data_IF_001251021480
#
_entry.id   IF_001251021480
#
_cell.length_a   1.000
_cell.length_b   1.000
_cell.length_c   1.000
_cell.angle_alpha   90.00
_cell.angle_beta   90.00
_cell.angle_gamma   90.00
#
_symmetry.space_group_name_H-M   'P 1'
#
loop_
_entity.id
_entity.type
_entity.pdbx_description
1 polymer ?
#
# COMPACT_ATOMS: atom_id res chain seq x y z
N UNK A 1 19.70 -5.18 4.61
CA UNK A 1 18.70 -4.74 3.32
C UNK A 1 19.08 -4.14 2.43
N UNK A 2 19.05 -3.55 1.23
CA UNK A 2 18.92 -2.60 0.34
C UNK A 2 17.54 -1.81 0.12
N UNK A 3 16.25 -2.28 0.57
CA UNK A 3 14.70 -2.04 0.93
C UNK A 3 15.13 -1.89 2.13
N UNK A 4 14.13 -0.70 2.27
CA UNK A 4 13.35 -0.15 3.49
C UNK A 4 11.64 0.26 3.39
N UNK A 5 10.75 -0.52 4.12
CA UNK A 5 9.30 -0.86 4.09
C UNK A 5 8.67 0.51 4.75
N UNK A 6 7.98 1.21 4.77
CA UNK A 6 8.04 2.22 5.25
C UNK A 6 6.85 2.18 5.60
N UNK A 7 5.72 1.47 5.44
CA UNK A 7 4.17 1.05 5.89
C UNK A 7 3.54 2.42 4.63
N UNK A 8 2.72 2.86 5.44
CA UNK A 8 2.27 3.76 4.88
C UNK A 8 0.55 3.29 4.52
N UNK A 9 -0.42 2.07 5.22
CA UNK A 9 -1.57 1.90 4.81
C UNK A 9 -2.30 2.14 6.04
N UNK A 10 -3.78 2.21 5.68
CA UNK A 10 -4.81 1.86 7.18
C UNK A 10 -4.87 3.02 7.82
N UNK A 11 -4.16 4.19 7.85
CA UNK A 11 -4.20 5.62 8.82
C UNK A 11 -5.42 6.19 8.58
N UNK A 12 -6.32 6.16 9.83
CA UNK A 12 -7.27 6.61 10.15
C UNK A 12 -7.39 8.24 9.87
N UNK A 13 -7.01 8.85 8.99
CA UNK A 13 -6.42 10.43 9.34
C UNK A 13 -7.62 11.51 8.93
N UNK A 14 -8.56 10.90 8.70
CA UNK A 14 -10.49 11.95 8.57
C UNK A 14 -10.59 12.03 9.49
N UNK A 15 -11.07 11.09 9.85
CA UNK A 15 -11.82 10.79 11.35
C UNK A 15 -10.47 11.70 12.97
N UNK A 16 -9.31 11.39 12.47
CA UNK A 16 -8.71 11.39 14.03
C UNK A 16 -7.79 13.09 13.55
N UNK A 17 -7.78 13.31 12.44
CA UNK A 17 -6.89 14.52 12.09
C UNK A 17 -7.42 15.59 12.22
N UNK A 18 -8.16 15.24 11.51
CA UNK A 18 -9.50 16.69 11.43
C UNK A 18 -10.18 17.38 12.48
N UNK A 19 -10.08 16.40 13.85
CA UNK A 19 -10.28 16.59 15.38
C UNK A 19 -8.90 17.51 15.97
N UNK A 20 -7.80 17.17 15.56
CA UNK A 20 -6.69 17.48 15.93
C UNK A 20 -6.32 18.99 15.81
N UNK A 21 -6.04 19.71 16.58
CA UNK A 21 -6.04 21.36 16.48
C UNK A 21 -4.66 21.73 16.00
N UNK A 22 -3.52 20.69 16.56
CA UNK A 22 -2.42 21.28 15.95
C UNK A 22 -2.40 20.34 14.33
N UNK A 23 -3.34 19.57 13.96
CA UNK A 23 -3.69 19.08 12.83
C UNK A 23 -3.99 20.30 11.79
N UNK A 24 -5.07 20.72 12.25
CA UNK A 24 -6.01 21.81 11.83
C UNK A 24 -4.78 23.30 11.40
N UNK A 25 -3.83 23.52 12.04
CA UNK A 25 -2.81 24.79 12.29
C UNK A 25 -2.30 24.48 11.47
N UNK A 26 -1.94 22.96 11.29
CA UNK A 26 -0.44 23.01 10.15
C UNK A 26 -1.26 22.38 8.54
N UNK A 27 -2.68 22.11 8.54
CA UNK A 27 -3.04 22.19 7.65
C UNK A 27 -3.15 23.63 7.01
N UNK A 28 -3.80 24.76 7.89
CA UNK A 28 -3.82 25.95 7.57
C UNK A 28 -2.69 26.60 6.73
N UNK A 29 -1.18 26.37 8.01
CA UNK A 29 0.06 26.73 7.36
C UNK A 29 0.57 26.29 6.19
N UNK A 30 0.13 24.44 5.69
CA UNK A 30 0.53 24.40 4.92
C UNK A 30 -0.90 24.40 2.75
N UNK A 31 -1.71 25.10 3.44
CA UNK A 31 -2.76 25.37 2.20
C UNK A 31 -3.40 24.17 1.92
N UNK A 32 -3.56 23.29 2.93
CA UNK A 32 -4.08 22.28 2.72
C UNK A 32 -5.60 21.86 2.96
N UNK A 33 -6.32 21.30 2.02
CA UNK A 33 -7.78 20.80 2.01
C UNK A 33 -8.50 19.86 2.98
N UNK A 34 -7.53 18.93 2.79
CA UNK A 34 -7.84 17.11 3.42
C UNK A 34 -6.83 17.07 4.38
N UNK A 35 -6.88 16.33 5.78
CA UNK A 35 -6.56 15.69 6.70
C UNK A 35 -5.13 14.87 6.20
N UNK A 36 -5.22 14.09 4.70
CA UNK A 36 -4.62 13.01 4.45
C UNK A 36 -3.23 13.95 3.43
N UNK A 37 -3.43 14.88 3.03
CA UNK A 37 -2.67 15.82 2.46
C UNK A 37 -1.08 15.97 3.94
N UNK A 38 -1.54 16.01 5.23
CA UNK A 38 -0.58 15.90 6.12
C UNK A 38 0.73 14.48 6.22
N UNK A 39 0.03 13.50 5.60
CA UNK A 39 1.05 12.73 4.87
C UNK A 39 2.30 12.79 3.85
N UNK A 40 1.89 14.27 3.29
CA UNK A 40 2.93 14.60 2.00
C UNK A 40 4.07 15.16 2.79
N UNK A 41 3.97 15.85 3.67
CA UNK A 41 5.14 16.61 4.09
C UNK A 41 6.23 15.08 5.29
N UNK A 42 4.94 14.38 5.66
CA UNK A 42 5.98 13.43 6.75
C UNK A 42 6.64 12.50 5.68
N UNK A 43 5.83 11.55 4.31
CA UNK A 43 6.46 10.55 3.76
C UNK A 43 7.27 11.68 2.62
N UNK A 44 7.18 13.15 2.16
CA UNK A 44 8.59 13.79 1.48
C UNK A 44 9.79 13.47 2.35
N UNK A 45 9.97 13.65 3.83
CA UNK A 45 10.52 13.60 4.87
C UNK A 45 11.75 12.38 5.04
N UNK A 46 10.40 11.33 5.33
CA UNK A 46 11.33 9.75 5.33
C UNK A 46 12.10 9.51 3.97
N UNK A 47 11.45 9.13 2.81
CA UNK A 47 11.70 9.28 1.66
C UNK A 47 13.11 9.69 1.26
N UNK A 48 13.47 11.03 1.46
CA UNK A 48 14.67 11.78 1.76
C UNK A 48 15.38 11.00 2.53
N UNK A 49 15.39 10.73 3.72
CA UNK A 49 16.36 10.49 4.27
C UNK A 49 16.71 8.88 4.13
N UNK A 50 15.54 8.04 3.44
CA UNK A 50 15.65 6.46 3.35
C UNK A 50 16.88 7.28 2.01
N UNK A 51 16.85 7.79 0.98
CA UNK A 51 17.42 7.77 -0.27
C UNK A 51 18.94 8.45 0.08
N UNK A 52 19.11 8.84 1.55
CA UNK A 52 20.41 9.90 1.77
C UNK A 52 21.02 8.97 1.85
N UNK A 53 20.52 7.49 2.39
CA UNK A 53 21.06 6.25 3.13
C UNK A 53 21.46 4.93 1.85
N UNK A 54 20.99 5.66 0.83
CA UNK A 54 21.29 4.65 -0.18
C UNK A 54 20.43 3.44 -0.22
N UNK A 55 19.19 3.73 0.51
CA UNK A 55 17.84 2.26 0.47
C UNK A 55 17.04 2.78 -0.32
N UNK A 56 16.32 2.18 -0.99
CA UNK A 56 15.05 2.04 -1.86
C UNK A 56 14.03 1.69 -1.04
N UNK A 57 13.16 2.81 -0.90
CA UNK A 57 11.81 3.16 -0.30
C UNK A 57 10.66 1.81 -0.56
N UNK A 58 10.03 0.89 0.19
CA UNK A 58 8.98 0.39 -0.46
C UNK A 58 7.61 0.98 0.37
N UNK A 59 6.43 0.99 -0.02
CA UNK A 59 5.11 1.93 0.29
C UNK A 59 4.13 1.22 -0.03
N UNK A 60 3.12 0.63 0.49
CA UNK A 60 2.04 -0.14 0.12
C UNK A 60 1.35 1.28 -0.62
N UNK A 61 0.89 1.01 -1.95
CA UNK A 61 -0.15 1.36 -2.77
C UNK A 61 -1.16 2.22 -2.18
N UNK A 62 -1.48 2.47 -1.03
CA UNK A 62 -2.19 3.28 -0.28
C UNK A 62 -2.14 3.88 0.65
N UNK A 63 -1.80 5.03 0.63
CA UNK A 63 -1.62 6.49 1.89
C UNK A 63 -2.54 7.02 2.18
N UNK A 64 -3.60 6.85 1.96
CA UNK A 64 -5.09 7.56 3.04
C UNK A 64 -6.13 7.04 3.26
N UNK A 65 -6.29 5.74 3.38
CA UNK A 65 -7.24 4.46 3.96
C UNK A 65 -8.59 5.05 2.93
N UNK A 66 -8.64 5.67 1.88
CA UNK A 66 -10.40 5.61 1.35
C UNK A 66 -10.11 4.25 0.68
N UNK A 67 -11.42 3.67 1.13
CA UNK A 67 -12.04 2.54 -0.09
C UNK A 67 -13.60 3.19 -0.03
N UNK A 68 -13.74 2.83 -1.80
CA UNK A 68 -12.71 2.48 -2.85
C UNK A 68 -11.52 3.87 -2.59
N UNK A 69 -10.32 3.53 -3.29
CA UNK A 69 -9.52 4.70 -3.03
C UNK A 69 -9.53 5.64 -3.95
N UNK A 70 -9.97 7.10 -3.44
CA UNK A 70 -10.10 8.34 -4.69
C UNK A 70 -9.19 8.10 -5.31
N UNK A 71 -9.84 8.44 -6.58
CA UNK A 71 -8.80 7.94 -7.52
C UNK A 71 -7.78 10.03 -7.61
N UNK A 72 -7.82 10.81 -6.45
CA UNK A 72 -7.22 11.85 -6.22
C UNK A 72 -5.73 11.30 -5.48
N UNK A 73 -4.90 10.76 -5.73
CA UNK A 73 -3.51 10.74 -4.86
C UNK A 73 -3.10 11.84 -4.73
N UNK A 74 -3.07 12.37 -3.57
CA UNK A 74 -2.40 13.58 -2.88
C UNK A 74 -0.98 13.34 -2.96
N UNK A 75 -0.40 12.30 -2.63
CA UNK A 75 0.68 12.25 -2.66
C UNK A 75 1.20 11.84 -4.04
N UNK A 76 2.45 12.39 -4.49
CA UNK A 76 3.35 12.14 -5.62
C UNK A 76 4.23 11.53 -5.62
N UNK A 77 4.41 10.26 -5.81
CA UNK A 77 5.50 9.57 -5.98
C UNK A 77 6.43 9.36 -6.72
N UNK A 78 7.71 9.24 -6.03
CA UNK A 78 9.21 9.46 -6.70
C UNK A 78 9.09 8.25 -7.38
N UNK A 79 9.97 8.24 -8.35
CA UNK A 79 10.16 7.24 -9.21
C UNK A 79 10.47 6.25 -8.82
N UNK A 80 11.52 6.33 -7.67
CA UNK A 80 12.21 5.41 -7.18
C UNK A 80 12.02 4.53 -5.88
N UNK A 81 10.52 5.00 -6.08
CA UNK A 81 9.42 4.32 -4.68
C UNK A 81 8.93 3.26 -5.50
N UNK A 82 9.42 1.68 -4.59
CA UNK A 82 8.64 0.69 -5.27
C UNK A 82 7.41 0.53 -4.23
N UNK A 83 5.86 0.21 -4.75
CA UNK A 83 4.96 0.25 -4.56
C UNK A 83 4.75 -0.94 -4.40
N UNK A 84 3.72 -1.24 -3.28
CA UNK A 84 3.12 -2.81 -2.90
C UNK A 84 1.29 -2.74 -2.69
N UNK A 85 0.82 -3.55 -4.13
CA UNK A 85 -0.08 -4.02 -4.19
C UNK A 85 -0.90 -4.92 -3.30
N UNK A 86 -1.34 -4.80 -2.24
CA UNK A 86 -1.79 -5.68 -1.58
C UNK A 86 -2.99 -6.13 -1.17
N UNK A 87 -4.09 -5.24 -1.76
CA UNK A 87 -5.42 -6.35 -2.31
C UNK A 87 -5.68 -6.23 -3.43
N UNK A 88 -5.95 -7.54 -4.39
CA UNK A 88 -6.69 -7.56 -5.37
C UNK A 88 -7.52 -6.59 -6.02
N UNK A 89 -8.29 -5.89 -5.36
CA UNK A 89 -9.30 -4.99 -5.60
C UNK A 89 -8.59 -3.41 -5.79
N UNK A 90 -7.61 -3.17 -5.25
CA UNK A 90 -6.81 -2.06 -5.07
C UNK A 90 -5.39 -2.60 -6.69
N UNK A 91 -5.64 -3.48 -7.12
CA UNK A 91 -4.20 -3.61 -8.63
C UNK A 91 -4.70 -2.83 -9.20
N UNK A 92 -6.03 -2.43 -10.01
CA UNK A 92 -6.23 -1.53 -10.97
C UNK A 92 -5.47 0.26 -10.67
N UNK A 93 -5.62 0.37 -9.78
CA UNK A 93 -5.64 1.66 -8.67
C UNK A 93 -4.11 1.89 -9.30
N UNK A 94 -3.02 1.03 -8.67
CA UNK A 94 -1.98 0.65 -8.32
C UNK A 94 -0.81 0.53 -9.79
N UNK A 95 -1.71 0.24 -10.77
CA UNK A 95 -1.64 -0.14 -12.36
C UNK A 95 -1.29 1.48 -12.87
N UNK A 96 -2.41 2.20 -12.36
CA UNK A 96 -2.73 3.27 -12.68
C UNK A 96 -1.47 4.19 -12.70
N UNK A 97 -1.26 4.05 -11.00
CA UNK A 97 -0.12 5.12 -10.22
C UNK A 97 1.58 4.16 -10.96
N UNK A 98 1.75 3.25 -11.55
CA UNK A 98 2.86 2.81 -12.09
C UNK A 98 2.96 3.72 -13.36
N UNK A 99 2.23 3.68 -14.11
CA UNK A 99 1.69 3.68 -15.46
C UNK A 99 2.16 5.64 -15.13
N UNK A 100 1.28 6.17 -14.44
CA UNK A 100 1.84 7.70 -14.19
C UNK A 100 2.76 7.96 -13.68
N UNK A 101 3.42 7.81 -12.99
CA UNK A 101 4.79 8.01 -12.22
C UNK A 101 5.71 7.17 -12.53
N UNK A 102 5.85 5.77 -12.81
CA UNK A 102 7.02 4.84 -13.54
C UNK A 102 7.43 4.24 -12.45
N UNK A 103 6.59 3.94 -11.60
CA UNK A 103 6.85 3.13 -10.29
C UNK A 103 7.45 1.58 -10.61
N UNK A 104 8.52 0.97 -9.56
CA UNK A 104 8.03 -0.47 -9.63
C UNK A 104 7.13 -1.09 -8.64
N UNK A 105 6.16 -1.92 -8.99
CA UNK A 105 5.16 -2.57 -8.57
C UNK A 105 5.59 -4.13 -7.85
N UNK A 106 5.24 -4.43 -6.66
CA UNK A 106 5.22 -5.57 -5.63
C UNK A 106 4.43 -6.28 -5.62
N UNK A 107 3.70 -7.17 -6.16
CA UNK A 107 2.48 -8.15 -5.82
C UNK A 107 2.54 -9.00 -4.39
N UNK A 108 1.51 -8.37 -3.73
CA UNK A 108 1.00 -8.93 -2.48
C UNK A 108 -0.45 -9.09 -2.27
N UNK A 109 -1.39 -9.35 -3.11
CA UNK A 109 -2.73 -10.05 -3.08
C UNK A 109 -2.93 -10.44 -1.54
N UNK A 110 -3.85 -10.04 -0.17
CA UNK A 110 -4.01 -10.69 0.73
C UNK A 110 -4.51 -12.18 0.51
N UNK A 111 -5.45 -12.69 -1.02
CA UNK A 111 -6.17 -13.38 -1.46
C UNK A 111 -5.18 -14.58 -1.76
N UNK A 112 -3.69 -14.44 -1.54
CA UNK A 112 -2.85 -15.44 -2.12
C UNK A 112 -1.35 -15.02 -1.31
N UNK A 113 -0.95 -13.48 -0.83
CA UNK A 113 0.37 -13.54 -0.17
C UNK A 113 0.08 -13.36 1.30
N UNK A 114 -0.82 -13.43 2.01
CA UNK A 114 -0.99 -13.54 3.59
C UNK A 114 -1.16 -15.12 3.65
N UNK A 115 0.10 -14.99 4.68
CA UNK A 115 0.35 -16.35 5.23
C UNK A 115 -0.11 -16.44 6.41
N UNK A 116 -0.46 -15.51 7.09
CA UNK A 116 -0.89 -15.56 8.29
C UNK A 116 -2.81 -15.72 8.16
N UNK A 117 -3.18 -15.68 7.36
CA UNK A 117 -4.94 -15.81 7.10
C UNK A 117 -4.86 -17.45 7.04
N UNK A 118 -6.11 -17.83 7.34
CA UNK A 118 -6.87 -19.13 7.22
C UNK A 118 -6.61 -20.03 6.75
N UNK A 119 -5.85 -21.47 6.93
CA UNK A 119 -5.89 -22.18 5.61
C UNK A 119 -6.85 -23.00 5.26
N UNK A 120 -8.10 -23.07 6.22
CA UNK A 120 -8.97 -23.90 6.41
C UNK A 120 -10.57 -23.18 6.49
N UNK A 121 -11.27 -23.33 6.29
CA UNK A 121 -12.48 -22.69 6.67
C UNK A 121 -12.72 -23.49 8.14
N UNK A 122 -12.68 -22.31 8.84
CA UNK A 122 -12.78 -22.59 10.31
C UNK A 122 -11.91 -22.36 11.13
N UNK A 123 -10.21 -21.90 10.49
CA UNK A 123 -9.49 -22.03 10.86
C UNK A 123 -9.64 -20.61 11.91
N UNK A 124 -8.56 -20.77 13.26
CA UNK A 124 -8.30 -19.37 14.31
C UNK A 124 -9.56 -18.63 13.92
N UNK A 125 -11.04 -19.24 14.09
CA UNK A 125 -11.97 -17.98 14.45
C UNK A 125 -12.51 -16.94 15.05
N UNK A 126 -11.58 -16.72 16.34
CA UNK A 126 -11.35 -15.75 16.89
C UNK A 126 -10.02 -14.83 16.31
N UNK A 127 -9.61 -15.02 15.29
CA UNK A 127 -9.04 -14.21 14.10
C UNK A 127 -9.34 -13.11 13.33
N UNK A 128 -10.53 -14.06 12.48
CA UNK A 128 -10.95 -13.80 11.45
C UNK A 128 -12.36 -13.05 11.95
N UNK A 129 -11.71 -11.80 12.34
CA UNK A 129 -13.37 -10.92 12.67
C UNK A 129 -14.06 -10.29 11.64
N UNK A 130 -13.11 -9.92 10.66
CA UNK A 130 -13.65 -9.79 9.17
C UNK A 130 -13.84 -10.02 8.09
N UNK A 131 -13.88 -11.26 8.21
CA UNK A 131 -14.31 -12.23 7.20
C UNK A 131 -13.05 -12.43 6.43
N UNK A 132 -11.75 -12.46 6.88
CA UNK A 132 -10.34 -12.80 6.23
C UNK A 132 -10.94 -14.44 4.79
N UNK A 133 -9.99 -13.98 3.83
CA UNK A 133 -10.40 -15.37 2.71
C UNK A 133 -9.74 -16.16 3.50
N UNK A 134 -10.10 -17.68 2.70
CA UNK A 134 -9.34 -18.70 3.17
C UNK A 134 -8.36 -18.59 2.17
N UNK A 135 -6.97 -18.84 2.69
CA UNK A 135 -5.51 -18.98 1.24
C UNK A 135 -5.24 -20.11 1.70
N UNK A 136 -5.07 -21.05 1.15
CA UNK A 136 -4.42 -21.97 1.13
C UNK A 136 -3.17 -22.06 0.33
N UNK A 137 -2.30 -23.47 0.98
CA UNK A 137 -0.87 -23.63 0.08
C UNK A 137 -1.13 -23.88 -0.89
N UNK A 138 -2.14 -24.20 -1.62
CA UNK A 138 -2.45 -24.70 -3.15
C UNK A 138 -2.36 -23.26 -3.58
N UNK A 139 -3.46 -22.23 -3.14
CA UNK A 139 -3.73 -21.22 -3.45
C UNK A 139 -2.35 -20.09 -3.74
N UNK A 140 -2.08 -20.46 -2.69
CA UNK A 140 -0.38 -19.19 -2.71
C UNK A 140 0.50 -19.60 -3.44
N UNK A 141 0.87 -20.92 -3.79
CA UNK A 141 1.20 -21.65 -4.70
C UNK A 141 1.27 -21.60 -5.94
N UNK A 142 -0.11 -21.04 -6.43
CA UNK A 142 -0.46 -21.03 -7.99
C UNK A 142 -0.60 -19.71 -8.12
N UNK A 143 -0.26 -18.62 -7.55
CA UNK A 143 -0.12 -17.58 -7.49
C UNK A 143 0.42 -16.93 -8.83
N UNK A 144 0.24 -16.18 -9.74
CA UNK A 144 -0.05 -15.38 -10.95
C UNK A 144 0.46 -13.77 -10.68
N UNK A 145 1.43 -13.28 -10.04
CA UNK A 145 1.59 -11.84 -10.13
C UNK A 145 0.88 -11.35 -11.32
N UNK A 146 1.19 -11.55 -12.33
CA UNK A 146 0.67 -11.31 -14.00
C UNK A 146 -0.29 -11.22 -14.19
N UNK A 147 -1.42 -12.51 -13.70
CA UNK A 147 -2.58 -13.08 -14.15
C UNK A 147 -4.03 -11.56 -13.92
N UNK A 148 -4.31 -11.52 -15.24
CA UNK A 148 -4.95 -10.14 -15.29
C UNK A 148 -4.46 -9.20 -15.10
N UNK A 149 -3.13 -8.69 -15.19
CA UNK A 149 -2.87 -7.77 -15.45
C UNK A 149 -2.71 -7.58 -17.12
N UNK A 150 -2.62 -5.96 -18.10
CA UNK A 150 -2.36 -5.85 -19.32
C UNK A 150 -1.51 -6.15 -19.57
N UNK A 151 -0.78 -6.89 -20.79
CA UNK A 151 0.62 -7.05 -21.24
C UNK A 151 1.58 -5.63 -21.27
N UNK A 152 1.05 -4.43 -21.26
CA UNK A 152 1.70 -3.26 -21.69
C UNK A 152 2.17 -2.85 -19.72
N UNK A 153 1.61 -3.45 -18.60
CA UNK A 153 1.69 -3.19 -17.44
C UNK A 153 2.71 -3.93 -16.75
N UNK A 154 3.04 -5.34 -17.01
CA UNK A 154 3.79 -6.25 -16.64
C UNK A 154 4.85 -6.03 -16.71
N UNK A 155 5.61 -5.22 -17.37
CA UNK A 155 6.78 -4.56 -17.03
C UNK A 155 6.70 -3.63 -16.03
N UNK A 156 6.30 -3.47 -15.04
CA UNK A 156 5.80 -2.91 -13.67
C UNK A 156 5.80 -3.48 -12.69
N UNK A 157 5.78 -4.53 -12.87
CA UNK A 157 5.66 -5.90 -11.79
C UNK A 157 7.28 -6.46 -11.93
N UNK A 158 7.84 -6.09 -9.89
CA UNK A 158 8.73 -6.23 -10.06
C UNK A 158 9.41 -7.20 -9.59
N UNK A 159 8.35 -8.01 -8.78
CA UNK A 159 8.51 -9.03 -7.66
C UNK A 159 6.79 -9.32 -7.06
N UNK A 160 6.76 -10.01 -6.36
CA UNK A 160 6.02 -10.29 -5.16
C UNK A 160 6.21 -10.51 -4.07
N UNK A 161 5.62 -10.67 -2.59
CA UNK A 161 5.61 -10.35 -1.59
C UNK A 161 4.71 -11.13 -0.46
N UNK A 162 5.07 -12.08 0.33
CA UNK A 162 3.95 -12.54 1.12
C UNK A 162 4.59 -12.19 2.47
N UNK A 163 3.27 -11.80 3.17
CA UNK A 163 3.44 -11.12 4.96
C UNK A 163 2.79 -12.15 5.19
N UNK A 164 3.03 -12.05 6.52
CA UNK A 164 2.70 -12.64 7.60
C UNK A 164 2.98 -11.86 9.14
N UNK A 165 1.46 -11.83 9.41
CA UNK A 165 1.33 -10.69 10.44
C UNK A 165 0.85 -11.31 11.87
N UNK A 166 1.28 -10.77 12.78
CA UNK A 166 1.59 -11.57 14.26
C UNK A 166 0.67 -10.64 15.01
#
# INVERSE_FOLDING_TARGET
SDYIHLGGDEAVIEKNWTQCSRCQAMMKKLGYQKASQLMIPFFSRMLSFVQENIKTPILWCELDNIYPPANDYLFPYPKNVTLVSWRGGLTPTCLELTRKHGNPLIMAPGEYAYLDYPQLKGDFPEFNNWGMPVTTLEKSYQFDPGYGVPAEDQAHITGVMGTLWG
#
